data_IF_014742359430
#
_entry.id   IF_014742359430
#
_cell.length_a   1.000
_cell.length_b   1.000
_cell.length_c   1.000
_cell.angle_alpha   90.00
_cell.angle_beta   90.00
_cell.angle_gamma   90.00
#
_symmetry.space_group_name_H-M   'P 1'
#
loop_
_entity.id
_entity.type
_entity.pdbx_description
1 polymer ?
#
# COMPACT_ATOMS: atom_id res chain seq x y z
N UNK A 1 38.15 -28.74 15.18
CA UNK A 1 36.77 -27.78 15.06
C UNK A 1 36.39 -27.82 13.63
N UNK A 2 34.98 -28.08 13.52
CA UNK A 2 34.56 -28.20 12.28
C UNK A 2 33.86 -26.14 12.17
N UNK A 3 33.93 -25.89 10.89
CA UNK A 3 33.94 -24.21 10.86
C UNK A 3 32.13 -24.39 11.15
N UNK A 4 31.71 -23.56 11.93
CA UNK A 4 30.35 -23.12 12.35
C UNK A 4 29.46 -22.55 11.07
N UNK A 5 30.09 -22.49 9.53
CA UNK A 5 29.39 -22.03 8.83
C UNK A 5 29.19 -23.13 7.81
N UNK A 6 29.67 -24.51 7.92
CA UNK A 6 28.65 -25.53 7.34
C UNK A 6 27.61 -26.41 7.73
N UNK A 7 27.19 -25.97 8.62
CA UNK A 7 25.84 -26.13 9.15
C UNK A 7 24.75 -25.06 8.71
N UNK A 8 25.24 -24.23 8.55
CA UNK A 8 24.07 -23.34 8.19
C UNK A 8 23.34 -23.46 6.70
N UNK A 9 23.83 -23.98 5.70
CA UNK A 9 23.23 -24.66 4.74
C UNK A 9 21.97 -25.67 4.78
N UNK A 10 21.83 -26.66 5.70
CA UNK A 10 20.72 -27.29 5.68
C UNK A 10 19.93 -26.68 6.58
N UNK A 11 20.27 -25.64 7.78
CA UNK A 11 19.57 -25.34 8.66
C UNK A 11 18.61 -24.28 8.00
N UNK A 12 18.91 -23.83 7.28
CA UNK A 12 18.38 -22.52 6.54
C UNK A 12 17.33 -22.91 5.38
N UNK A 13 17.92 -24.33 5.11
CA UNK A 13 16.85 -24.91 3.81
C UNK A 13 15.70 -25.16 4.41
N UNK A 14 16.24 -26.26 5.28
CA UNK A 14 15.01 -26.77 6.03
C UNK A 14 14.02 -26.11 6.73
N UNK A 15 14.57 -24.48 7.22
CA UNK A 15 13.74 -23.91 7.83
C UNK A 15 12.54 -23.25 6.83
N UNK A 16 13.59 -22.77 5.49
CA UNK A 16 12.58 -22.26 4.54
C UNK A 16 11.84 -23.40 4.35
N UNK A 17 11.61 -24.60 3.54
CA UNK A 17 10.90 -25.97 3.55
C UNK A 17 9.97 -25.62 4.27
N UNK A 18 10.62 -26.00 5.88
CA UNK A 18 9.29 -26.21 7.05
C UNK A 18 7.92 -24.75 6.40
N UNK A 19 8.75 -23.94 6.44
CA UNK A 19 8.07 -22.36 6.68
C UNK A 19 7.05 -22.62 5.10
N UNK A 20 7.68 -22.68 3.92
CA UNK A 20 6.89 -22.80 2.67
C UNK A 20 5.59 -24.07 2.64
N UNK A 21 5.96 -25.10 3.44
CA UNK A 21 5.09 -26.51 3.44
C UNK A 21 4.02 -25.78 4.26
N UNK A 22 4.36 -24.93 5.83
CA UNK A 22 3.48 -25.05 6.75
C UNK A 22 2.82 -23.40 6.47
N UNK A 23 3.19 -22.60 5.13
CA UNK A 23 2.57 -21.31 4.72
C UNK A 23 1.21 -22.21 3.55
N UNK A 24 1.67 -23.25 3.04
CA UNK A 24 1.10 -24.03 1.90
C UNK A 24 -0.51 -24.56 2.39
N UNK A 25 0.21 -25.64 3.77
CA UNK A 25 -1.29 -25.96 4.49
C UNK A 25 -1.47 -25.31 5.10
N UNK A 26 -1.66 -23.94 5.49
CA UNK A 26 -2.56 -22.95 6.27
C UNK A 26 -3.23 -22.21 4.82
N UNK A 27 -2.38 -21.77 4.27
CA UNK A 27 -3.36 -21.21 2.92
C UNK A 27 -4.58 -22.20 2.36
N UNK A 28 -3.80 -24.01 2.36
CA UNK A 28 -4.65 -24.68 1.84
C UNK A 28 -5.96 -24.79 2.35
N UNK A 29 -6.53 -24.56 3.73
CA UNK A 29 -6.84 -24.83 4.53
C UNK A 29 -7.92 -23.60 5.24
N UNK A 30 -7.06 -22.18 5.00
CA UNK A 30 -7.35 -21.48 5.20
C UNK A 30 -8.88 -20.73 5.07
N UNK A 31 -9.99 -20.16 5.81
CA UNK A 31 -11.23 -19.72 5.31
C UNK A 31 -11.45 -18.36 4.34
N UNK A 32 -9.94 -17.79 4.17
CA UNK A 32 -9.89 -16.53 3.02
C UNK A 32 -9.24 -17.26 1.99
N UNK A 33 -9.31 -18.39 1.53
CA UNK A 33 -8.29 -18.93 0.62
C UNK A 33 -8.49 -18.61 -0.81
N UNK A 34 -9.94 -18.58 -1.02
CA UNK A 34 -10.66 -17.71 -2.50
C UNK A 34 -9.52 -16.54 -2.64
N UNK A 35 -9.88 -15.67 -1.42
CA UNK A 35 -9.40 -14.25 -1.53
C UNK A 35 -8.30 -14.35 -2.00
N UNK A 36 -7.13 -15.03 -1.36
CA UNK A 36 -5.71 -15.15 -1.86
C UNK A 36 -5.47 -15.75 -3.20
N UNK A 37 -5.92 -16.85 -3.39
CA UNK A 37 -5.99 -17.28 -4.69
C UNK A 37 -6.12 -16.01 -5.73
N UNK A 38 -7.48 -15.76 -5.86
CA UNK A 38 -8.46 -14.62 -6.87
C UNK A 38 -7.62 -13.06 -6.46
N UNK A 39 -6.94 -12.88 -5.75
CA UNK A 39 -5.75 -11.42 -5.95
C UNK A 39 -4.67 -12.14 -6.46
N UNK A 40 -3.94 -13.55 -6.73
CA UNK A 40 -3.34 -14.02 -7.00
C UNK A 40 -3.55 -13.81 -8.42
N UNK A 41 -4.83 -14.40 -9.42
CA UNK A 41 -4.97 -14.06 -10.29
C UNK A 41 -5.38 -12.96 -11.17
N UNK A 42 -5.57 -12.12 -10.46
CA UNK A 42 -5.87 -10.69 -10.23
C UNK A 42 -4.77 -10.13 -10.72
N UNK A 43 -3.67 -10.26 -9.99
CA UNK A 43 -1.90 -9.78 -9.87
C UNK A 43 -1.61 -10.27 -11.14
N UNK A 44 -1.73 -11.57 -11.38
CA UNK A 44 -1.17 -12.30 -13.01
C UNK A 44 -1.93 -10.90 -14.22
N UNK A 45 -3.14 -11.13 -14.05
CA UNK A 45 -3.49 -9.67 -14.97
C UNK A 45 -3.21 -8.06 -15.04
N UNK A 46 -2.06 -7.96 -14.31
CA UNK A 46 -1.47 -6.86 -13.90
C UNK A 46 -0.02 -6.88 -13.69
N UNK A 47 0.69 -7.30 -14.66
CA UNK A 47 1.93 -7.57 -14.39
C UNK A 47 2.62 -5.98 -14.64
N UNK A 48 2.27 -5.27 -14.85
CA UNK A 48 2.62 -3.57 -14.53
C UNK A 48 2.75 -3.18 -13.19
N UNK A 49 1.74 -3.76 -12.27
CA UNK A 49 1.75 -3.56 -10.91
C UNK A 49 3.28 -3.45 -10.71
N UNK A 50 3.58 -4.90 -10.66
CA UNK A 50 4.30 -5.65 -9.78
C UNK A 50 6.30 -4.48 -10.23
N UNK A 51 5.87 -4.39 -11.68
CA UNK A 51 6.86 -3.73 -12.38
C UNK A 51 7.21 -2.31 -11.89
N UNK A 52 5.78 -1.53 -12.13
CA UNK A 52 5.77 -0.16 -11.46
C UNK A 52 6.15 -0.14 -10.04
N UNK A 53 6.03 -1.17 -9.03
CA UNK A 53 6.48 -1.27 -7.68
C UNK A 53 8.09 -1.33 -7.72
N UNK A 54 8.60 -2.77 -8.68
CA UNK A 54 10.16 -2.74 -8.49
C UNK A 54 10.90 -1.24 -9.05
N UNK A 55 10.44 -0.82 -10.09
CA UNK A 55 10.57 0.59 -10.48
C UNK A 55 11.09 1.42 -8.98
N UNK A 56 9.80 1.76 -8.76
CA UNK A 56 9.77 2.57 -7.33
C UNK A 56 10.84 2.15 -6.30
N UNK A 57 10.70 1.13 -6.18
CA UNK A 57 11.78 0.35 -5.03
C UNK A 57 13.22 0.52 -5.51
N UNK A 58 13.85 0.70 -6.69
CA UNK A 58 15.05 0.56 -7.33
C UNK A 58 15.45 2.42 -7.73
N UNK A 59 14.28 3.26 -7.26
CA UNK A 59 14.43 4.78 -7.37
C UNK A 59 14.50 5.27 -6.06
N UNK A 60 13.83 4.50 -5.16
CA UNK A 60 14.51 4.29 -3.55
C UNK A 60 15.77 4.56 -3.07
N UNK A 61 16.24 5.40 -2.84
CA UNK A 61 18.28 5.08 -2.19
C UNK A 61 18.09 4.68 -0.82
N UNK A 62 16.89 5.11 -0.29
CA UNK A 62 16.99 4.49 0.96
C UNK A 62 16.67 2.63 1.50
N UNK A 63 16.76 2.13 2.43
CA UNK A 63 16.94 1.35 3.03
C UNK A 63 15.18 0.97 3.20
N UNK A 64 14.85 -0.44 2.10
CA UNK A 64 13.19 0.07 2.35
C UNK A 64 13.05 0.41 3.60
N UNK A 65 11.33 0.69 3.85
CA UNK A 65 11.28 1.21 5.46
C UNK A 65 10.29 0.07 5.69
N UNK A 66 10.31 -0.80 4.65
CA UNK A 66 8.83 -2.36 5.10
C UNK A 66 9.79 -3.56 5.57
N UNK A 67 11.15 -3.78 5.54
CA UNK A 67 11.79 -4.80 6.06
C UNK A 67 13.34 -4.60 6.98
N UNK A 68 13.27 -5.60 8.35
CA UNK A 68 14.41 -5.04 8.09
C UNK A 68 15.61 -5.01 7.36
N UNK A 69 16.37 -4.51 8.01
CA UNK A 69 17.66 -3.64 6.84
C UNK A 69 18.39 -4.69 6.37
N UNK A 70 18.67 -5.32 5.39
CA UNK A 70 19.15 -6.22 4.58
C UNK A 70 20.88 -6.20 4.60
N UNK A 71 21.19 -5.82 6.22
CA UNK A 71 22.59 -5.95 6.51
C UNK A 71 22.60 -5.57 7.62
N UNK A 72 21.98 -6.28 8.81
CA UNK A 72 21.38 -6.20 10.34
C UNK A 72 22.63 -7.17 10.64
N UNK A 73 23.64 -6.67 11.48
CA UNK A 73 24.93 -6.84 11.57
C UNK A 73 24.46 -8.46 12.90
N UNK A 74 23.33 -8.09 13.49
CA UNK A 74 23.51 -9.18 14.38
C UNK A 74 22.37 -10.12 14.37
N UNK A 75 22.25 -10.41 12.52
CA UNK A 75 20.86 -11.70 12.10
C UNK A 75 22.01 -12.73 12.44
N UNK A 76 22.99 -13.13 12.15
CA UNK A 76 23.60 -13.99 12.11
C UNK A 76 23.82 -14.67 13.47
N UNK A 77 23.91 -14.04 14.65
CA UNK A 77 24.06 -14.13 16.07
C UNK A 77 22.98 -14.44 16.75
N UNK A 78 21.93 -14.03 16.06
CA UNK A 78 20.51 -14.70 16.68
C UNK A 78 20.27 -16.25 16.57
N UNK A 79 19.28 -16.89 17.94
CA UNK A 79 19.14 -18.32 17.39
C UNK A 79 17.70 -18.09 16.96
N UNK A 80 17.02 -19.13 16.51
CA UNK A 80 16.12 -19.03 15.77
C UNK A 80 14.70 -18.74 16.12
N UNK A 81 14.29 -19.21 17.54
CA UNK A 81 13.34 -17.90 17.75
C UNK A 81 13.17 -16.94 17.90
N UNK A 82 14.63 -16.09 18.54
CA UNK A 82 15.10 -14.86 18.19
C UNK A 82 14.80 -13.74 17.07
N UNK A 83 15.68 -14.61 15.87
CA UNK A 83 15.43 -14.10 14.41
C UNK A 83 13.46 -14.27 14.34
N UNK A 84 12.44 -15.14 14.27
CA UNK A 84 11.61 -14.75 14.17
C UNK A 84 10.61 -13.87 15.32
N UNK A 85 11.36 -13.96 16.54
CA UNK A 85 10.38 -12.86 17.44
C UNK A 85 10.91 -10.91 17.02
N UNK A 86 12.69 -10.99 16.15
CA UNK A 86 12.87 -10.12 15.84
C UNK A 86 12.17 -9.37 14.16
N UNK A 87 11.83 -10.36 14.09
CA UNK A 87 11.43 -9.78 12.68
C UNK A 87 9.72 -9.21 12.96
N UNK A 88 8.93 -9.69 14.08
CA UNK A 88 7.85 -9.37 14.22
C UNK A 88 7.12 -8.22 14.07
N UNK A 89 8.17 -7.02 14.91
CA UNK A 89 7.28 -6.22 14.68
C UNK A 89 7.58 -5.03 13.62
N UNK A 90 8.90 -5.61 12.58
CA UNK A 90 9.37 -4.98 11.33
C UNK A 90 8.20 -5.49 10.14
N UNK A 91 7.65 -7.01 10.33
CA UNK A 91 6.32 -7.51 10.07
C UNK A 91 5.48 -6.63 9.70
N UNK A 92 4.94 -6.25 11.20
CA UNK A 92 4.06 -5.28 11.53
C UNK A 92 3.54 -3.88 11.42
N UNK A 93 5.05 -3.89 10.96
CA UNK A 93 5.35 -1.93 10.30
C UNK A 93 4.94 -2.27 8.96
N UNK A 94 5.48 -3.39 8.03
CA UNK A 94 5.65 -3.53 6.54
C UNK A 94 4.08 -3.62 6.27
N UNK A 95 3.30 -4.28 6.86
CA UNK A 95 2.04 -4.71 6.83
C UNK A 95 1.23 -3.10 7.09
N UNK A 96 1.18 -2.52 8.50
CA UNK A 96 0.49 -1.28 8.35
C UNK A 96 0.74 -0.32 7.47
N UNK A 97 2.02 -0.32 6.76
CA UNK A 97 2.27 0.59 5.96
C UNK A 97 1.75 0.29 4.77
N UNK A 98 1.29 -1.01 4.19
CA UNK A 98 0.87 -1.76 3.07
C UNK A 98 -0.83 -1.71 2.81
N UNK A 99 -1.37 -1.44 3.61
CA UNK A 99 -2.60 -1.26 3.88
C UNK A 99 -3.05 -0.12 3.91
N UNK A 100 -1.89 1.73 4.16
CA UNK A 100 -1.89 2.49 4.08
C UNK A 100 -1.44 3.20 2.95
N UNK A 101 -0.34 2.59 1.78
CA UNK A 101 0.47 2.89 0.80
C UNK A 101 0.80 1.72 0.39
N UNK A 102 0.28 1.39 -1.07
CA UNK A 102 0.55 0.26 -2.14
C UNK A 102 2.36 0.45 -2.42
N UNK A 103 2.21 1.98 -2.75
CA UNK A 103 3.50 2.14 -3.52
C UNK A 103 4.26 3.38 -2.67
N UNK A 104 5.66 3.27 -2.78
CA UNK A 104 6.48 4.13 -2.58
C UNK A 104 5.70 5.66 -3.28
N UNK A 105 5.85 6.80 -2.12
CA UNK A 105 4.79 7.72 -2.94
C UNK A 105 6.12 9.23 -3.45
N UNK A 106 7.40 8.78 -2.91
CA UNK A 106 8.40 9.62 -3.43
C UNK A 106 8.25 9.76 -4.99
N UNK A 107 8.81 8.65 -5.35
CA UNK A 107 9.32 8.96 -6.97
C UNK A 107 8.13 9.04 -8.09
N UNK A 108 6.74 8.39 -7.48
CA UNK A 108 5.60 8.95 -7.90
C UNK A 108 4.83 10.62 -8.32
N UNK A 109 5.58 10.93 -6.41
CA UNK A 109 4.71 12.36 -6.25
C UNK A 109 5.28 13.28 -7.46
N UNK A 110 6.38 12.84 -7.87
CA UNK A 110 6.93 13.78 -9.04
C UNK A 110 6.38 14.02 -10.51
N UNK A 111 5.34 12.61 -10.70
CA UNK A 111 4.83 12.64 -11.51
C UNK A 111 3.01 13.22 -11.05
N UNK A 112 3.11 14.14 -9.70
CA UNK A 112 1.48 13.84 -9.54
C UNK A 112 1.40 15.75 -10.56
N UNK A 113 1.50 16.68 -10.86
CA UNK A 113 1.94 17.48 -11.73
C UNK A 113 1.16 17.17 -12.62
N UNK A 114 1.76 16.09 -14.04
CA UNK A 114 1.24 16.03 -14.57
C UNK A 114 -0.04 15.44 -14.86
N UNK A 115 -0.31 14.81 -14.07
CA UNK A 115 -1.30 13.67 -13.41
C UNK A 115 -2.50 14.87 -12.84
N UNK A 116 -2.44 15.73 -12.29
CA UNK A 116 -3.37 16.72 -12.38
C UNK A 116 -3.54 17.82 -13.29
N UNK A 117 -2.69 17.82 -14.16
CA UNK A 117 -3.38 18.44 -15.57
C UNK A 117 -3.97 17.51 -16.45
N UNK A 118 -3.49 16.44 -16.20
CA UNK A 118 -4.39 15.59 -17.30
C UNK A 118 -5.50 15.20 -17.01
N UNK A 119 -6.02 15.59 -15.52
CA UNK A 119 -7.07 15.26 -14.93
C UNK A 119 -7.93 16.46 -14.83
N UNK A 120 -7.64 17.58 -15.48
CA UNK A 120 -7.98 18.79 -15.16
C UNK A 120 -9.10 19.07 -16.50
N UNK A 121 -7.52 19.02 -17.68
CA UNK A 121 -7.87 18.81 -19.27
C UNK A 121 -9.31 18.26 -19.09
N UNK A 122 -9.12 16.71 -18.94
CA UNK A 122 -10.11 15.58 -19.05
C UNK A 122 -11.00 16.14 -18.29
N UNK A 123 -11.29 17.02 -17.57
CA UNK A 123 -12.84 17.31 -16.68
C UNK A 123 -13.33 18.26 -17.79
N UNK A 124 -13.01 19.10 -18.96
CA UNK A 124 -13.23 20.09 -19.60
C UNK A 124 -14.35 19.42 -20.39
N UNK A 125 -14.13 17.63 -20.78
CA UNK A 125 -14.83 16.93 -21.93
C UNK A 125 -16.50 16.98 -21.10
N UNK A 126 -17.05 17.36 -22.19
CA UNK A 126 -18.68 16.96 -21.30
C UNK A 126 -18.98 15.40 -21.27
N UNK A 127 -18.89 15.36 -20.20
CA UNK A 127 -19.25 13.55 -19.83
C UNK A 127 -20.92 13.62 -20.88
N UNK A 128 -21.09 12.76 -21.67
CA UNK A 128 -21.47 12.02 -22.85
C UNK A 128 -22.84 11.30 -21.97
N UNK A 129 -22.88 11.47 -20.47
CA UNK A 129 -23.95 11.02 -19.68
C UNK A 129 -23.93 11.52 -18.31
N UNK A 130 -23.66 12.41 -18.01
CA UNK A 130 -23.88 13.06 -16.43
C UNK A 130 -25.07 13.55 -16.29
N UNK A 131 -25.52 12.65 -14.95
CA UNK A 131 -27.49 13.70 -15.09
C UNK A 131 -26.59 15.46 -14.41
N UNK A 132 -27.63 16.38 -14.38
CA UNK A 132 -27.44 17.51 -14.42
C UNK A 132 -27.29 18.11 -13.05
N UNK A 133 -26.83 17.40 -12.21
CA UNK A 133 -26.78 17.46 -10.84
C UNK A 133 -25.28 16.87 -10.54
N UNK A 134 -24.41 15.86 -11.44
CA UNK A 134 -23.17 15.82 -10.93
C UNK A 134 -22.73 16.37 -12.20
N UNK A 135 -23.06 17.20 -12.92
CA UNK A 135 -22.34 18.66 -14.15
C UNK A 135 -22.38 19.64 -13.29
N UNK A 136 -22.70 20.23 -11.93
CA UNK A 136 -22.71 21.12 -10.79
C UNK A 136 -21.55 20.79 -10.25
N UNK A 137 -21.68 19.25 -9.58
CA UNK A 137 -20.41 18.62 -8.17
C UNK A 137 -19.33 19.15 -9.35
N UNK A 138 -18.99 18.45 -10.50
CA UNK A 138 -18.04 18.42 -11.07
C UNK A 138 -17.07 19.95 -11.33
N UNK A 139 -18.40 21.16 -11.66
CA UNK A 139 -17.89 22.14 -11.66
C UNK A 139 -17.44 22.55 -9.69
N UNK A 140 -17.72 22.53 -9.12
CA UNK A 140 -16.87 22.69 -8.03
C UNK A 140 -15.95 22.14 -7.31
N UNK A 141 -15.59 21.20 -7.96
CA UNK A 141 -14.69 19.98 -7.78
C UNK A 141 -13.31 20.16 -8.66
N UNK A 142 -13.36 21.38 -9.94
CA UNK A 142 -12.20 22.04 -10.48
C UNK A 142 -11.39 22.87 -10.05
N UNK A 143 -12.13 23.66 -8.98
CA UNK A 143 -11.09 24.81 -8.22
C UNK A 143 -10.34 24.08 -7.03
N UNK A 144 -10.56 23.11 -6.44
CA UNK A 144 -9.47 22.90 -5.84
C UNK A 144 -8.59 21.66 -6.58
N UNK A 145 -8.59 21.19 -7.30
CA UNK A 145 -7.94 20.26 -8.47
C UNK A 145 -6.73 21.45 -9.13
N UNK A 146 -7.12 22.52 -9.21
CA UNK A 146 -6.50 23.12 -9.88
C UNK A 146 -6.04 24.30 -9.30
N UNK A 147 -5.62 24.14 -7.43
CA UNK A 147 -5.40 24.34 -6.97
C UNK A 147 -4.46 23.93 -6.30
N UNK A 148 -4.44 22.64 -6.37
CA UNK A 148 -3.40 21.19 -6.04
C UNK A 148 -2.64 21.55 -7.19
N UNK A 149 -3.03 21.33 -8.51
CA UNK A 149 -2.28 21.31 -10.00
C UNK A 149 -1.27 22.73 -9.56
N UNK A 150 -1.46 23.91 -9.10
CA UNK A 150 -0.49 25.03 -8.85
C UNK A 150 0.28 24.66 -7.72
N UNK A 151 -0.21 24.24 -6.46
CA UNK A 151 0.85 23.99 -5.20
C UNK A 151 2.02 22.83 -6.04
N UNK A 152 1.37 22.02 -6.65
CA UNK A 152 2.13 20.77 -7.01
C UNK A 152 3.32 21.07 -7.90
N UNK A 153 3.24 22.06 -9.08
CA UNK A 153 3.97 22.82 -9.66
C UNK A 153 5.04 23.80 -8.90
N UNK A 154 4.72 24.45 -8.11
CA UNK A 154 5.28 25.44 -7.18
C UNK A 154 6.71 24.09 -6.47
N UNK A 155 5.51 23.17 -5.90
CA UNK A 155 6.75 22.15 -4.94
C UNK A 155 7.50 21.62 -6.13
N UNK A 156 7.35 21.41 -7.17
CA UNK A 156 8.43 20.81 -8.04
C UNK A 156 9.19 21.40 -8.11
N UNK A 157 9.08 22.65 -8.33
CA UNK A 157 10.44 24.33 -8.94
C UNK A 157 10.99 24.21 -7.59
N UNK A 158 10.31 24.22 -6.45
CA UNK A 158 11.03 24.29 -4.63
C UNK A 158 11.42 22.86 -4.88
N UNK A 159 11.52 21.65 -4.94
CA UNK A 159 12.28 20.84 -4.99
C UNK A 159 13.51 20.67 -6.01
N UNK A 160 13.61 21.36 -7.17
CA UNK A 160 14.87 21.53 -8.44
C UNK A 160 15.56 22.77 -7.73
N UNK A 161 15.16 23.57 -7.04
CA UNK A 161 16.03 24.35 -6.08
C UNK A 161 16.58 23.85 -4.79
N UNK A 162 16.17 23.30 -4.03
CA UNK A 162 16.81 22.65 -3.36
C UNK A 162 17.80 21.38 -3.74
N UNK A 163 17.23 20.46 -4.64
CA UNK A 163 18.87 19.89 -5.38
C UNK A 163 19.87 20.71 -5.29
N UNK A 164 19.91 22.06 -6.34
CA UNK A 164 20.94 22.90 -6.53
C UNK A 164 21.58 23.56 -5.29
N UNK A 165 21.13 23.11 -4.00
CA UNK A 165 21.89 23.50 -2.65
C UNK A 165 21.37 25.29 -2.20
N UNK A 166 20.34 26.16 -3.42
CA UNK A 166 20.19 27.40 -2.93
C UNK A 166 19.08 27.76 -1.85
N UNK A 167 18.82 26.77 -1.09
CA UNK A 167 18.00 27.34 -0.29
C UNK A 167 18.04 27.87 0.92
N UNK A 168 17.07 28.71 1.48
CA UNK A 168 17.43 28.83 2.77
C UNK A 168 16.66 27.59 4.09
N UNK A 169 16.88 27.67 5.43
CA UNK A 169 16.89 26.76 6.30
C UNK A 169 15.00 26.56 6.21
N UNK A 170 14.24 27.82 6.00
CA UNK A 170 12.93 28.27 6.68
C UNK A 170 12.23 27.48 4.61
N UNK A 171 12.91 27.66 3.90
CA UNK A 171 12.54 27.38 2.76
C UNK A 171 12.70 25.85 2.58
N UNK A 172 13.67 25.40 3.18
CA UNK A 172 13.83 23.69 3.85
C UNK A 172 12.60 23.14 4.17
N UNK A 173 12.05 23.54 5.03
CA UNK A 173 10.48 23.30 6.01
C UNK A 173 9.37 23.36 5.09
N UNK A 174 9.23 24.42 4.69
CA UNK A 174 8.08 24.67 3.29
C UNK A 174 8.19 23.29 2.29
N UNK A 175 9.38 23.11 1.68
CA UNK A 175 9.62 22.12 0.79
C UNK A 175 9.29 20.27 1.07
N UNK A 176 9.97 20.36 2.59
CA UNK A 176 9.79 19.35 3.37
C UNK A 176 7.99 18.99 3.46
N UNK A 177 7.71 19.65 3.76
CA UNK A 177 6.07 19.97 4.01
C UNK A 177 5.05 19.55 2.86
N UNK A 178 5.35 20.44 2.11
CA UNK A 178 5.10 20.22 0.69
C UNK A 178 4.81 19.00 -0.37
N UNK A 179 6.61 18.02 0.18
CA UNK A 179 6.97 16.74 0.05
C UNK A 179 5.60 15.92 0.73
N UNK A 180 5.74 16.00 2.26
CA UNK A 180 4.86 15.10 2.80
C UNK A 180 3.21 15.41 2.11
N UNK A 181 3.02 16.31 1.91
CA UNK A 181 1.65 16.88 1.29
C UNK A 181 1.06 15.84 -0.30
N UNK A 182 2.22 16.13 -1.03
CA UNK A 182 2.33 15.40 -2.68
C UNK A 182 2.51 13.99 -1.90
N UNK A 183 3.12 13.08 -1.10
CA UNK A 183 3.39 12.20 -1.17
C UNK A 183 2.14 11.62 -0.30
N UNK A 184 1.74 11.51 0.39
CA UNK A 184 0.29 11.27 1.08
C UNK A 184 -0.44 11.60 0.15
N UNK A 185 -1.02 12.60 -1.21
CA UNK A 185 -1.68 12.71 -1.75
C UNK A 185 -1.45 11.76 -2.88
N UNK A 186 -0.46 10.91 -4.01
CA UNK A 186 -0.19 9.78 -4.52
C UNK A 186 -0.48 8.85 -3.70
N UNK A 187 0.03 8.81 -3.05
CA UNK A 187 -0.87 7.20 -2.29
C UNK A 187 -1.66 7.19 -1.89
N UNK A 188 -2.51 8.39 -1.39
CA UNK A 188 -4.28 8.01 -1.67
C UNK A 188 -4.42 7.63 -2.78
N UNK A 189 -4.47 8.13 -3.88
CA UNK A 189 -4.90 8.57 -5.31
C UNK A 189 -4.54 7.00 -5.54
N UNK A 190 -3.30 6.41 -5.65
CA UNK A 190 -2.62 5.36 -6.33
C UNK A 190 -3.47 4.07 -6.03
N UNK A 191 -3.88 4.22 -4.42
CA UNK A 191 -5.04 3.26 -3.51
C UNK A 191 -5.92 3.33 -3.97
N UNK A 192 -6.63 4.75 -4.47
CA UNK A 192 -8.13 4.42 -4.64
C UNK A 192 -8.37 3.97 -5.96
N UNK A 193 -7.21 4.77 -7.08
CA UNK A 193 -7.31 4.11 -8.18
C UNK A 193 -7.07 2.56 -8.39
N UNK A 194 -6.30 2.18 -7.73
CA UNK A 194 -6.03 0.11 -7.82
C UNK A 194 -8.27 -0.26 -7.19
N UNK A 195 -8.56 0.53 -6.05
CA UNK A 195 -9.22 -0.31 -5.79
C UNK A 195 -10.34 -0.15 -6.54
N UNK A 196 -10.74 1.37 -7.39
CA UNK A 196 -11.84 1.56 -7.99
C UNK A 196 -11.72 0.90 -9.30
N UNK A 197 -10.66 0.26 -9.77
CA UNK A 197 -10.29 -0.75 -10.66
C UNK A 197 -10.72 -1.89 -10.70
N UNK A 198 -10.26 -2.67 -9.18
CA UNK A 198 -11.06 -3.87 -8.37
C UNK A 198 -12.20 -3.54 -8.92
N UNK A 199 -13.15 -2.97 -8.32
CA UNK A 199 -14.62 -2.75 -8.10
C UNK A 199 -15.22 -2.56 -9.64
N UNK A 200 -14.70 -1.84 -10.64
CA UNK A 200 -14.94 -2.29 -12.02
C UNK A 200 -14.69 -3.36 -13.07
N UNK A 201 -13.81 -3.91 -12.48
CA UNK A 201 -12.92 -5.56 -13.03
C UNK A 201 -13.95 -6.43 -12.65
N UNK A 202 -14.68 -6.18 -11.89
CA UNK A 202 -15.72 -6.91 -10.61
C UNK A 202 -17.19 -6.77 -11.60
N UNK A 203 -17.08 -5.32 -11.73
CA UNK A 203 -18.95 -5.14 -12.32
C UNK A 203 -18.65 -5.26 -13.76
N UNK A 204 -18.45 -5.53 -14.40
CA UNK A 204 -18.04 -5.50 -16.16
C UNK A 204 -17.45 -6.81 -16.16
N UNK A 205 -17.97 -7.71 -17.33
CA UNK A 205 -17.84 -9.04 -18.04
C UNK A 205 -16.94 -8.58 -19.24
N UNK A 206 -17.52 -7.83 -20.23
CA UNK A 206 -16.22 -7.84 -20.79
C UNK A 206 -15.18 -6.59 -20.91
N UNK A 207 -14.05 -6.49 -20.26
CA UNK A 207 -13.00 -5.89 -20.26
C UNK A 207 -11.62 -5.29 -21.18
N UNK A 208 -12.45 -3.79 -21.06
CA UNK A 208 -11.54 -2.61 -21.98
C UNK A 208 -10.63 -1.76 -21.10
N UNK A 209 -9.34 -2.17 -21.01
CA UNK A 209 -8.30 -1.60 -20.21
C UNK A 209 -8.57 0.16 -20.70
N UNK A 210 -8.80 0.46 -21.88
CA UNK A 210 -8.72 2.28 -22.14
C UNK A 210 -9.93 2.35 -21.30
N UNK A 211 -10.82 2.11 -21.50
CA UNK A 211 -12.47 2.23 -20.98
C UNK A 211 -12.17 2.48 -19.47
N UNK A 212 -11.47 1.68 -18.99
CA UNK A 212 -11.16 1.36 -17.63
C UNK A 212 -10.46 2.20 -16.79
N UNK A 213 -9.49 2.76 -17.60
CA UNK A 213 -9.00 3.97 -16.89
C UNK A 213 -9.73 5.11 -16.83
N UNK A 214 -10.54 5.56 -18.03
CA UNK A 214 -12.00 6.44 -18.01
C UNK A 214 -12.59 6.71 -16.82
N UNK A 215 -13.64 5.49 -16.58
CA UNK A 215 -14.17 5.12 -15.68
C UNK A 215 -13.86 5.30 -13.95
N UNK A 216 -12.51 4.68 -14.33
CA UNK A 216 -11.65 5.10 -12.56
C UNK A 216 -11.48 6.64 -12.50
N UNK A 217 -11.18 7.63 -13.62
CA UNK A 217 -11.11 8.73 -13.59
C UNK A 217 -12.17 9.51 -13.11
N UNK A 218 -13.18 9.25 -13.74
CA UNK A 218 -14.85 9.33 -13.35
C UNK A 218 -14.95 9.12 -12.72
N UNK A 219 -15.22 8.33 -11.44
CA UNK A 219 -15.18 7.58 -10.42
C UNK A 219 -14.53 8.58 -9.50
N UNK A 220 -13.23 8.92 -9.73
CA UNK A 220 -12.12 9.61 -8.39
C UNK A 220 -13.03 10.87 -8.74
N UNK A 221 -12.55 11.69 -9.60
CA UNK A 221 -13.50 13.18 -9.94
C UNK A 221 -14.54 13.31 -9.33
N UNK A 222 -15.42 12.76 -9.14
CA UNK A 222 -16.95 12.32 -9.03
C UNK A 222 -16.69 12.64 -7.30
N UNK A 223 -15.74 12.15 -6.58
CA UNK A 223 -15.52 12.07 -5.32
C UNK A 223 -14.25 13.02 -4.73
N UNK A 224 -13.78 14.00 -5.68
CA UNK A 224 -12.71 15.11 -5.46
C UNK A 224 -12.52 15.16 -3.67
N UNK A 225 -13.71 15.92 -3.17
CA UNK A 225 -13.37 16.21 -1.77
C UNK A 225 -13.28 15.11 -0.89
N UNK A 226 -13.77 13.93 -0.76
CA UNK A 226 -13.65 12.63 0.01
C UNK A 226 -12.30 12.11 -0.35
N UNK A 227 -11.60 12.08 -1.55
CA UNK A 227 -10.35 11.89 -2.27
C UNK A 227 -9.20 12.96 -1.15
N UNK A 228 -9.67 14.42 -1.24
CA UNK A 228 -8.53 15.15 -0.59
C UNK A 228 -8.67 15.38 1.43
N UNK A 229 -10.22 14.69 1.76
CA UNK A 229 -10.25 14.49 2.83
C UNK A 229 -9.43 13.06 3.66
N UNK A 230 -9.37 12.04 2.48
CA UNK A 230 -8.39 11.03 2.58
C UNK A 230 -7.58 11.10 2.44
N UNK A 231 -6.71 12.04 1.68
CA UNK A 231 -5.47 12.28 1.61
C UNK A 231 -4.70 13.26 3.19
N UNK A 232 -5.81 13.76 3.50
CA UNK A 232 -5.43 14.89 4.83
C UNK A 232 -5.50 13.80 5.79
N UNK A 233 -5.86 12.32 5.89
CA UNK A 233 -5.49 11.24 6.68
C UNK A 233 -4.48 10.68 6.45
N UNK A 234 -4.12 10.29 4.90
CA UNK A 234 -3.07 9.93 4.88
C UNK A 234 -1.86 10.73 5.22
N UNK A 235 -1.91 12.13 5.63
CA UNK A 235 -0.64 13.28 5.47
C UNK A 235 -0.97 12.57 7.44
N UNK A 236 -1.24 12.61 8.21
CA UNK A 236 -1.60 12.12 9.31
C UNK A 236 -1.03 11.24 9.67
N UNK A 237 -1.22 9.91 9.16
CA UNK A 237 -0.77 8.48 8.66
C UNK A 237 0.77 8.64 8.13
N UNK A 238 1.38 9.14 7.76
CA UNK A 238 2.61 9.57 6.80
C UNK A 238 3.44 10.03 8.44
N UNK A 239 3.13 11.00 8.81
CA UNK A 239 3.60 11.49 10.30
C UNK A 239 3.71 10.94 11.02
N UNK A 240 2.38 10.04 11.73
CA UNK A 240 2.79 9.14 12.62
C UNK A 240 3.55 7.92 12.78
N UNK A 241 3.83 7.39 11.28
CA UNK A 241 4.76 6.31 10.79
C UNK A 241 6.54 6.70 10.87
N UNK A 242 6.52 8.40 10.36
CA UNK A 242 7.53 8.80 10.52
C UNK A 242 8.36 9.24 11.97
N UNK A 243 7.43 9.20 12.80
CA UNK A 243 7.84 9.62 14.38
C UNK A 243 7.93 7.98 15.06
N UNK A 244 7.35 7.18 14.29
CA UNK A 244 8.43 5.69 14.45
C UNK A 244 9.66 5.38 14.70
N UNK A 245 10.66 5.01 15.79
CA UNK A 245 12.07 4.68 15.61
C UNK A 245 11.91 2.99 15.59
N UNK A 246 12.08 2.71 14.13
CA UNK A 246 12.31 1.07 14.20
C UNK A 246 13.50 0.45 14.90
N UNK A 247 14.48 1.23 16.09
CA UNK A 247 15.44 1.01 16.52
C UNK A 247 14.98 0.39 18.03
N UNK A 248 13.55 1.06 18.45
CA UNK A 248 13.27 1.14 19.83
C UNK A 248 11.85 0.54 19.77
N UNK A 249 11.63 -0.95 19.34
CA UNK A 249 10.57 -1.16 18.90
C UNK A 249 9.68 -1.25 20.57
N UNK A 250 8.57 -0.44 20.30
CA UNK A 250 7.76 0.16 21.01
C UNK A 250 6.52 -0.29 21.29
N UNK A 251 5.47 0.34 22.18
CA UNK A 251 3.96 0.25 22.31
C UNK A 251 3.41 1.33 21.12
N UNK A 252 3.93 1.94 20.53
CA UNK A 252 3.88 2.43 19.17
C UNK A 252 3.67 2.44 18.00
N UNK A 253 4.66 1.08 17.79
CA UNK A 253 4.38 0.49 16.79
C UNK A 253 3.06 -0.44 16.09
N UNK A 254 2.74 -0.88 17.76
CA UNK A 254 1.87 -1.59 17.58
C UNK A 254 0.39 -0.98 17.45
N UNK A 255 0.43 -0.10 18.49
CA UNK A 255 -0.52 1.03 18.05
C UNK A 255 -0.67 1.67 16.67
N UNK A 256 0.23 1.89 15.83
CA UNK A 256 -0.01 2.23 14.64
C UNK A 256 -0.34 0.89 13.80
N UNK A 257 0.20 -0.46 14.20
CA UNK A 257 -0.59 -1.55 12.94
C UNK A 257 -2.40 -1.38 13.54
N UNK A 258 -2.61 -1.52 14.55
CA UNK A 258 -3.95 -1.21 14.91
C UNK A 258 -4.79 0.10 14.28
N UNK A 259 -4.07 0.75 14.16
CA UNK A 259 -4.36 2.65 13.77
C UNK A 259 -4.51 2.09 12.31
N UNK A 260 -3.27 1.31 11.23
CA UNK A 260 -3.48 0.81 10.19
C UNK A 260 -5.05 -0.10 9.76
N UNK A 261 -5.36 -1.07 10.54
CA UNK A 261 -6.03 -2.09 10.35
C UNK A 261 -7.56 -1.24 10.62
N UNK A 262 -7.66 -0.12 11.77
CA UNK A 262 -9.02 0.49 11.87
C UNK A 262 -9.20 1.61 10.60
N UNK A 263 -8.20 2.15 9.80
CA UNK A 263 -8.50 2.64 8.51
C UNK A 263 -8.57 1.88 7.53
N UNK A 264 -8.37 0.41 7.52
CA UNK A 264 -7.83 -0.11 6.31
C UNK A 264 -9.12 -0.06 5.35
N UNK A 265 -10.77 -0.05 5.75
CA UNK A 265 -11.61 0.36 5.59
C UNK A 265 -12.14 1.48 4.75
N UNK A 266 -11.57 2.76 4.73
CA UNK A 266 -12.00 3.83 4.56
C UNK A 266 -11.54 4.30 3.16
N UNK A 267 -10.32 4.03 2.25
CA UNK A 267 -10.39 4.00 0.73
C UNK A 267 -11.33 3.21 0.61
N UNK A 268 -11.69 2.20 0.72
CA UNK A 268 -12.54 1.10 0.25
C UNK A 268 -13.64 1.57 0.00
N UNK A 269 -14.25 2.13 1.34
CA UNK A 269 -15.71 2.76 0.96
C UNK A 269 -15.49 4.25 0.35
N UNK A 270 -14.70 4.98 0.52
CA UNK A 270 -14.82 6.00 -0.27
C UNK A 270 -14.63 6.07 -1.67
N UNK A 271 -14.05 4.72 -2.35
CA UNK A 271 -14.11 4.17 -3.75
C UNK A 271 -15.76 3.59 -3.98
N UNK A 272 -16.24 3.12 -3.07
CA UNK A 272 -17.40 2.17 -3.28
C UNK A 272 -18.60 3.27 -2.56
N UNK A 273 -18.74 4.27 -2.15
CA UNK A 273 -20.16 5.06 -1.55
C UNK A 273 -20.24 6.45 -1.87
N UNK A 274 -21.08 7.14 -2.39
CA UNK A 274 -20.76 8.40 -2.30
C UNK A 274 -21.94 9.16 -1.07
N UNK A 275 -21.55 10.17 -0.17
CA UNK A 275 -22.63 10.77 0.55
C UNK A 275 -21.48 11.93 1.49
N UNK A 276 -22.29 12.53 2.24
CA UNK A 276 -21.68 13.47 3.10
C UNK A 276 -20.57 12.29 4.18
N UNK A 277 -19.15 12.95 4.85
CA UNK A 277 -18.11 12.76 5.56
C UNK A 277 -18.88 11.64 6.28
N UNK A 278 -20.09 11.79 7.40
CA UNK A 278 -20.26 11.66 8.22
C UNK A 278 -21.16 9.98 7.48
N UNK A 279 -22.17 9.99 6.37
CA UNK A 279 -22.21 9.15 6.33
C UNK A 279 -20.93 7.77 5.68
N UNK A 280 -19.76 8.37 5.06
CA UNK A 280 -19.22 7.38 4.71
C UNK A 280 -18.30 7.07 5.90
N UNK A 281 -17.95 7.95 7.21
CA UNK A 281 -17.40 7.57 8.57
C UNK A 281 -17.91 6.18 9.24
N UNK A 282 -19.68 6.37 9.12
CA UNK A 282 -20.90 5.48 9.89
C UNK A 282 -20.85 4.47 8.63
N UNK A 283 -20.46 4.38 7.52
CA UNK A 283 -20.07 2.97 6.58
C UNK A 283 -19.01 2.60 7.01
N UNK A 284 -17.64 2.71 7.05
CA UNK A 284 -16.63 2.12 7.64
C UNK A 284 -16.55 1.91 8.69
N UNK A 285 -17.21 2.22 9.92
CA UNK A 285 -17.77 1.20 11.23
C UNK A 285 -18.64 0.39 10.68
N UNK A 286 -19.68 0.03 10.53
CA UNK A 286 -20.89 -0.82 9.70
C UNK A 286 -19.28 -2.05 9.16
N UNK A 287 -18.60 -1.20 8.07
CA UNK A 287 -17.62 -1.99 7.56
C UNK A 287 -16.41 -2.82 8.28
N UNK A 288 -15.73 -2.63 9.03
CA UNK A 288 -15.10 -3.08 10.19
C UNK A 288 -15.54 -3.64 10.96
N UNK A 289 -17.21 -3.44 11.33
CA UNK A 289 -17.56 -4.48 12.71
C UNK A 289 -17.92 -5.70 11.58
N UNK A 290 -18.55 -5.70 10.75
CA UNK A 290 -18.75 -7.31 10.00
C UNK A 290 -17.51 -7.70 9.46
N UNK A 291 -16.31 -6.90 9.38
CA UNK A 291 -15.43 -7.31 8.67
C UNK A 291 -13.90 -7.86 9.67
N UNK A 292 -14.55 -7.51 11.13
CA UNK A 292 -13.32 -7.68 12.40
C UNK A 292 -12.45 -8.88 12.54
N UNK A 293 -13.80 -10.42 11.86
CA UNK A 293 -13.24 -11.56 11.80
C UNK A 293 -12.34 -11.68 10.68
N UNK A 294 -13.08 -11.40 9.84
CA UNK A 294 -12.43 -11.67 8.14
C UNK A 294 -10.56 -11.24 7.88
N UNK A 295 -10.99 -9.59 9.07
CA UNK A 295 -9.83 -8.73 8.59
C UNK A 295 -8.80 -9.44 9.45
N UNK A 296 -9.20 -10.10 10.90
CA UNK A 296 -8.40 -10.96 11.67
C UNK A 296 -6.62 -11.23 11.06
N UNK A 297 -8.07 -12.84 10.46
CA UNK A 297 -7.59 -13.72 9.47
C UNK A 297 -6.50 -13.38 8.65
N UNK A 298 -6.86 -12.39 7.82
CA UNK A 298 -6.03 -11.89 6.67
C UNK A 298 -4.94 -11.04 7.61
N UNK A 299 -5.08 -10.31 8.52
CA UNK A 299 -3.60 -9.78 9.34
C UNK A 299 -2.63 -10.70 9.64
N UNK A 300 -3.32 -12.12 10.56
CA UNK A 300 -2.26 -13.49 10.88
C UNK A 300 -1.90 -13.78 9.68
N UNK A 301 -2.26 -14.04 8.76
CA UNK A 301 -1.84 -14.65 7.32
C UNK A 301 -0.95 -13.13 6.45
N UNK A 302 -1.10 -12.42 6.70
CA UNK A 302 -0.28 -11.03 5.82
C UNK A 302 1.17 -11.20 6.78
N UNK A 303 0.85 -11.27 8.15
CA UNK A 303 1.93 -11.51 8.48
C UNK A 303 3.15 -12.54 8.86
N UNK A 304 2.38 -13.44 8.24
CA UNK A 304 3.43 -14.64 8.74
C UNK A 304 4.03 -14.90 7.08
N UNK A 305 3.53 -14.26 6.25
CA UNK A 305 4.00 -14.38 4.86
C UNK A 305 5.10 -12.87 5.07
N UNK A 306 4.88 -11.90 5.72
CA UNK A 306 5.92 -11.30 5.42
C UNK A 306 7.20 -11.72 6.58
N UNK A 307 6.81 -11.87 7.93
CA UNK A 307 7.89 -12.54 8.27
C UNK A 307 9.08 -13.24 7.23
N UNK A 308 8.28 -14.58 6.66
CA UNK A 308 8.90 -15.45 5.85
C UNK A 308 9.58 -14.76 4.70
N UNK A 309 9.06 -13.84 4.22
CA UNK A 309 9.40 -12.98 2.94
C UNK A 309 11.21 -12.23 3.89
N UNK A 310 10.71 -11.61 4.97
CA UNK A 310 11.96 -10.77 5.57
C UNK A 310 12.72 -12.18 5.99
N UNK A 311 12.43 -13.02 6.69
CA UNK A 311 13.34 -14.33 7.19
C UNK A 311 14.32 -14.59 5.51
N UNK A 312 13.46 -15.01 4.46
CA UNK A 312 14.42 -15.61 3.31
C UNK A 312 15.11 -14.94 2.52
N UNK A 313 14.81 -13.12 2.53
CA UNK A 313 16.03 -12.66 2.61
C UNK A 313 17.58 -12.19 2.83
N UNK A 314 17.01 -11.99 4.40
CA UNK A 314 17.95 -11.87 5.21
C UNK A 314 18.95 -13.26 5.41
N UNK A 315 18.28 -14.11 4.80
CA UNK A 315 19.09 -15.18 5.34
C UNK A 315 19.85 -15.77 3.84
N UNK A 316 19.36 -15.39 2.61
CA UNK A 316 19.63 -15.04 1.05
C UNK A 316 20.91 -14.15 1.05
N UNK A 317 20.69 -13.38 1.72
CA UNK A 317 21.93 -11.70 1.52
C UNK A 317 22.94 -12.44 2.49
N UNK A 318 22.92 -13.14 3.55
CA UNK A 318 23.76 -13.66 4.25
C UNK A 318 24.95 -14.79 3.94
N UNK A 319 24.12 -15.52 2.86
CA UNK A 319 24.42 -16.33 2.55
C UNK A 319 25.72 -15.83 0.76
N UNK A 320 25.09 -14.24 0.02
CA UNK A 320 25.36 -13.90 -0.83
C UNK A 320 27.12 -13.08 -0.87
N UNK A 321 27.38 -13.10 0.40
CA UNK A 321 28.60 -12.76 0.58
C UNK A 321 28.60 -10.86 1.04
N UNK A 322 29.75 -10.57 1.20
CA UNK A 322 29.86 -9.03 0.95
C UNK A 322 30.06 -7.57 -0.07
N UNK A 323 29.95 -8.13 -0.98
CA UNK A 323 30.23 -7.09 -2.14
C UNK A 323 30.26 -7.76 -3.70
N UNK A 324 29.70 -6.83 -4.25
CA UNK A 324 29.71 -6.61 -6.09
C UNK A 324 28.15 -7.23 -6.72
N UNK A 325 28.51 -7.72 -7.70
CA UNK A 325 26.54 -7.90 -8.47
C UNK A 325 25.88 -8.72 -7.81
N UNK A 326 26.56 -10.15 -7.19
CA UNK A 326 25.41 -10.94 -6.12
C UNK A 326 24.30 -9.91 -5.26
N UNK A 327 25.02 -9.06 -4.14
CA UNK A 327 24.06 -8.14 -3.48
C UNK A 327 23.08 -7.12 -4.90
N UNK A 328 23.71 -6.77 -5.64
CA UNK A 328 22.90 -6.27 -6.67
C UNK A 328 21.48 -6.80 -7.08
N UNK A 329 22.08 -8.21 -7.56
CA UNK A 329 21.07 -8.91 -7.62
C UNK A 329 20.14 -9.19 -6.72
N UNK A 330 20.63 -10.04 -5.56
CA UNK A 330 19.53 -10.11 -4.89
C UNK A 330 18.68 -8.75 -3.83
N UNK A 331 19.25 -7.79 -4.08
CA UNK A 331 18.30 -6.36 -4.26
C UNK A 331 17.30 -6.97 -5.09
N UNK A 332 17.33 -6.56 -6.46
CA UNK A 332 16.37 -6.64 -7.53
C UNK A 332 15.79 -7.70 -6.89
N UNK A 333 16.04 -8.91 -6.78
CA UNK A 333 15.12 -10.27 -6.66
C UNK A 333 14.21 -10.11 -5.28
N UNK A 334 14.80 -9.37 -4.45
CA UNK A 334 13.96 -9.05 -3.04
C UNK A 334 13.10 -8.17 -3.39
N UNK A 335 13.14 -7.08 -4.15
CA UNK A 335 12.87 -6.08 -4.66
C UNK A 335 11.28 -6.34 -5.15
N UNK A 336 11.29 -6.82 -6.33
CA UNK A 336 10.43 -8.34 -7.01
C UNK A 336 9.60 -9.20 -6.03
N UNK A 337 10.39 -9.99 -4.70
CA UNK A 337 9.39 -10.58 -4.09
C UNK A 337 8.43 -9.66 -3.78
N UNK A 338 9.08 -8.59 -2.66
CA UNK A 338 7.83 -7.76 -1.97
C UNK A 338 7.28 -7.14 -2.88
N UNK A 339 7.33 -6.45 -3.85
CA UNK A 339 6.40 -6.05 -4.84
C UNK A 339 5.22 -6.92 -5.28
N UNK A 340 5.69 -8.07 -5.15
CA UNK A 340 4.48 -9.39 -5.53
C UNK A 340 4.05 -9.63 -4.08
N UNK A 341 4.63 -9.82 -3.07
CA UNK A 341 3.47 -10.09 -2.23
C UNK A 341 2.75 -9.23 -1.48
N UNK A 342 3.25 -7.53 -1.71
CA UNK A 342 2.34 -6.46 -1.28
C UNK A 342 1.43 -6.19 -1.95
N UNK A 343 1.29 -6.27 -3.18
CA UNK A 343 0.63 -6.19 -4.20
C UNK A 343 -0.58 -6.94 -4.42
N UNK A 344 -0.19 -8.68 -4.00
CA UNK A 344 -1.18 -9.99 -3.71
C UNK A 344 -1.83 -9.69 -2.71
N UNK A 345 -1.24 -9.84 -1.61
CA UNK A 345 -1.53 -9.10 -0.21
C UNK A 345 -2.76 -7.81 -0.06
N UNK A 346 -2.42 -6.86 -0.84
CA UNK A 346 -3.21 -5.72 -0.94
C UNK A 346 -4.24 -6.14 -1.91
N UNK A 347 -4.19 -6.95 -2.53
CA UNK A 347 -5.76 -7.05 -3.90
C UNK A 347 -6.57 -7.58 -2.48
N UNK A 348 -5.53 -9.32 -1.58
CA UNK A 348 -6.49 -10.20 -1.51
C UNK A 348 -7.43 -9.28 -0.23
N UNK A 349 -6.76 -8.06 0.59
CA UNK A 349 -7.24 -7.17 1.52
C UNK A 349 -8.50 -6.67 0.82
N UNK A 350 -8.23 -5.91 -0.16
CA UNK A 350 -9.13 -5.58 -1.06
C UNK A 350 -10.79 -6.10 -0.89
N UNK A 351 -10.45 -7.46 -1.57
CA UNK A 351 -11.51 -8.51 -2.25
C UNK A 351 -12.12 -8.61 -0.88
N UNK A 352 -11.11 -9.04 0.29
CA UNK A 352 -11.81 -9.54 2.14
C UNK A 352 -12.50 -8.73 2.18
N UNK A 353 -12.17 -7.18 1.77
CA UNK A 353 -13.31 -6.15 2.30
C UNK A 353 -14.38 -5.85 1.72
N UNK A 354 -14.38 -6.28 0.50
CA UNK A 354 -15.89 -6.07 -0.53
C UNK A 354 -16.61 -7.15 -0.30
N UNK A 355 -16.44 -8.56 -0.36
CA UNK A 355 -16.83 -9.72 0.03
C UNK A 355 -17.62 -9.19 0.89
N UNK A 356 -16.67 -9.29 2.46
CA UNK A 356 -17.25 -9.79 3.78
C UNK A 356 -18.07 -7.96 4.30
N UNK A 357 -17.68 -7.41 3.81
CA UNK A 357 -17.92 -5.07 4.42
C UNK A 357 -19.49 -4.99 3.48
N UNK A 358 -19.13 -5.28 2.16
CA UNK A 358 -20.30 -4.75 1.37
C UNK A 358 -21.51 -5.72 0.76
N UNK A 359 -21.00 -6.86 0.54
CA UNK A 359 -21.86 -7.64 0.02
C UNK A 359 -22.81 -8.75 1.22
N UNK A 360 -22.08 -8.39 2.55
CA UNK A 360 -23.07 -9.24 3.23
C UNK A 360 -24.48 -9.30 3.51
N UNK A 361 -25.12 -10.44 3.66
CA UNK A 361 -26.71 -10.70 3.56
C UNK A 361 -27.11 -9.27 4.02
N UNK A 362 -28.29 -8.81 4.32
CA UNK A 362 -28.51 -7.79 5.01
C UNK A 362 -29.30 -9.20 5.66
N UNK A 363 -28.98 -9.02 6.84
CA UNK A 363 -29.84 -9.34 8.27
C UNK A 363 -31.55 -9.50 7.28
N UNK A 364 -32.13 -10.73 7.29
CA UNK A 364 -33.22 -10.45 7.14
C UNK A 364 -34.03 -9.41 8.32
N UNK A 365 -34.30 -8.59 8.35
CA UNK A 365 -35.08 -7.53 9.44
C UNK A 365 -36.02 -8.23 10.11
N UNK A 366 -35.86 -8.52 11.18
CA UNK A 366 -36.68 -9.62 12.23
C UNK A 366 -37.81 -8.96 12.03
N UNK A 367 -38.93 -9.90 11.34
CA UNK A 367 -40.26 -9.16 11.67
C UNK A 367 -40.83 -9.54 12.79
N UNK A 368 -40.75 -8.33 13.32
CA UNK A 368 -42.10 -7.38 14.14
C UNK A 368 -42.01 -5.81 14.42
#
# INVERSE_FOLDING_TARGET
MTDPTQHLWPQTLAVLVGLIVGLWLHLRWHPLREFFSEAFSLLQGMPWLVIGLVVCYGLTVSPEPWTVPLDDPQWASLSLKSQLFHMLPHAGLGLAMMIQGLVPPWPLALGLPGLLVWLLLKSKVPMRRASQRQKSRLNHGRLPLALLMVVSWIWLLLEGVACLGVMPTWGSWIVHGLRLGMESFTMVLGQLSLITWVILRKECSAWDVEKSVEDVRERLQSRWLAVTVTAGLGLLWILAWRGVDPAEPGLAEFLVVEAAVLFAALPMVVAQVRGSLTFILARVMQVLRVTALPLLAWVISALAILVLVDFSGQSFLSLAGGSGFGRWAVRIFNALVLATMQSWLFLALVLTLLRHGFNAPARPAAGK
#
